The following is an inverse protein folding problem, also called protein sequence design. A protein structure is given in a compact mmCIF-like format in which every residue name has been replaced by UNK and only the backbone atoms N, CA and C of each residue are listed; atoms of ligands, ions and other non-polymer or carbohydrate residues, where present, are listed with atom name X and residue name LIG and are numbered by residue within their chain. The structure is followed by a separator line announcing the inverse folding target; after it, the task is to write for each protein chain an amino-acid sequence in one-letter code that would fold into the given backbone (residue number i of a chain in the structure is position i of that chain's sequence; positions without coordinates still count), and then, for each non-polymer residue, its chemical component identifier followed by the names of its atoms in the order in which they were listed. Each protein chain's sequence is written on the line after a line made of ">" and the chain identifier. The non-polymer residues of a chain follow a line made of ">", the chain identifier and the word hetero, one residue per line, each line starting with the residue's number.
data_IF_977744000196
#
_entry.id   IF_977744000196
#
_cell.length_a   1.000
_cell.length_b   1.000
_cell.length_c   1.000
_cell.angle_alpha   90.00
_cell.angle_beta   90.00
_cell.angle_gamma   90.00
#
_symmetry.space_group_name_H-M   'P 1'
#
loop_
_entity.id
_entity.type
_entity.pdbx_description
1 polymer ?
#
# COMPACT_ATOMS: atom_id res chain seq x y z
N UNK A 1 -43.26 -13.79 -15.79
CA UNK A 1 -42.43 -14.46 -15.25
C UNK A 1 -41.44 -14.88 -14.57
N UNK A 2 -41.36 -15.71 -13.70
CA UNK A 2 -40.59 -15.71 -12.43
C UNK A 2 -39.55 -14.32 -12.30
N UNK A 3 -40.50 -13.83 -10.61
CA UNK A 3 -39.56 -13.20 -10.14
C UNK A 3 -38.57 -14.20 -8.98
N UNK A 4 -37.21 -14.50 -9.36
CA UNK A 4 -36.32 -15.12 -8.54
C UNK A 4 -36.59 -14.66 -7.70
N UNK A 5 -36.36 -15.77 -6.80
CA UNK A 5 -36.63 -15.88 -5.19
C UNK A 5 -35.91 -14.87 -4.27
N UNK A 6 -35.80 -13.93 -3.88
CA UNK A 6 -34.56 -12.68 -3.29
C UNK A 6 -34.14 -13.71 -2.42
N UNK A 7 -32.79 -14.72 -2.09
CA UNK A 7 -32.86 -14.90 -0.38
C UNK A 7 -32.79 -13.61 0.89
N UNK A 8 -33.83 -14.47 1.94
CA UNK A 8 -33.61 -13.58 2.68
C UNK A 8 -33.05 -13.10 3.40
N UNK A 9 -31.52 -13.21 3.19
CA UNK A 9 -30.50 -12.34 3.20
C UNK A 9 -30.36 -10.31 1.99
N UNK A 10 -30.75 -10.55 0.82
CA UNK A 10 -31.04 -9.65 0.08
C UNK A 10 -32.52 -8.62 0.56
N UNK A 11 -33.27 -9.59 0.90
CA UNK A 11 -34.60 -8.71 1.36
C UNK A 11 -34.17 -8.20 2.34
N UNK A 12 -33.32 -8.27 3.40
CA UNK A 12 -32.97 -7.51 4.60
C UNK A 12 -32.03 -6.36 4.26
N UNK A 13 -31.04 -6.48 3.15
CA UNK A 13 -30.31 -5.73 2.44
C UNK A 13 -31.13 -4.91 2.08
N UNK A 14 -32.37 -4.94 1.22
CA UNK A 14 -33.17 -3.98 0.50
C UNK A 14 -33.81 -3.41 1.32
N UNK A 15 -34.02 -3.88 2.68
CA UNK A 15 -35.46 -3.46 3.65
C UNK A 15 -34.09 -1.73 4.48
N UNK A 16 -32.55 -1.97 4.68
CA UNK A 16 -31.72 -1.37 4.98
C UNK A 16 -31.40 -0.51 4.19
N UNK A 17 -32.15 1.00 4.78
CA UNK A 17 -32.17 2.52 4.11
C UNK A 17 -30.74 3.05 4.73
N UNK A 18 -29.51 3.50 3.78
CA UNK A 18 -28.53 4.04 4.62
C UNK A 18 -28.36 5.17 3.89
N UNK A 19 -28.21 5.95 5.01
CA UNK A 19 -28.48 7.58 4.78
C UNK A 19 -27.59 8.17 3.44
N UNK A 20 -27.44 8.79 2.76
CA UNK A 20 -26.79 9.34 1.90
C UNK A 20 -25.74 10.45 2.24
N UNK A 21 -25.85 11.16 3.41
CA UNK A 21 -25.29 11.68 3.83
C UNK A 21 -24.03 11.13 4.53
N UNK A 22 -24.50 9.41 5.59
CA UNK A 22 -23.43 8.89 5.57
C UNK A 22 -22.10 8.03 4.36
N UNK A 23 -22.56 7.88 3.82
CA UNK A 23 -22.17 7.31 2.05
C UNK A 23 -21.04 8.19 1.80
N UNK A 24 -21.59 9.63 1.91
CA UNK A 24 -21.00 10.63 1.28
C UNK A 24 -19.77 11.03 2.24
N UNK A 25 -20.05 10.89 3.56
CA UNK A 25 -18.25 10.71 4.66
C UNK A 25 -17.67 9.60 4.94
N UNK A 26 -18.25 8.56 4.16
CA UNK A 26 -17.56 7.51 4.40
C UNK A 26 -16.64 7.94 2.69
N UNK A 27 -17.00 8.14 1.94
CA UNK A 27 -16.33 8.56 0.46
C UNK A 27 -14.93 9.77 1.15
N UNK A 28 -15.90 10.32 1.77
CA UNK A 28 -14.78 11.99 2.08
C UNK A 28 -13.61 11.28 2.84
N UNK A 29 -14.14 10.26 3.75
CA UNK A 29 -13.09 10.22 4.59
C UNK A 29 -12.11 9.06 3.82
N UNK A 30 -12.30 8.22 3.27
CA UNK A 30 -11.61 7.61 1.95
C UNK A 30 -10.36 8.52 1.69
N UNK A 31 -10.94 9.31 0.59
CA UNK A 31 -10.39 10.16 -0.04
C UNK A 31 -9.40 11.05 0.68
N UNK A 32 -9.66 11.53 1.40
CA UNK A 32 -8.66 12.25 2.87
C UNK A 32 -7.89 11.23 3.19
N UNK A 33 -8.38 9.79 3.33
CA UNK A 33 -7.11 9.30 4.48
C UNK A 33 -6.08 8.67 3.28
N UNK A 34 -6.76 8.64 2.01
CA UNK A 34 -6.18 7.73 1.13
C UNK A 34 -4.93 8.71 0.25
N UNK A 35 -4.94 10.42 0.14
CA UNK A 35 -4.34 11.29 0.18
C UNK A 35 -4.65 11.34 -1.81
N UNK A 36 -6.40 11.71 -1.94
CA UNK A 36 -6.99 12.16 -3.07
C UNK A 36 -7.08 13.99 -3.24
N UNK A 37 -6.29 14.84 -2.95
CA UNK A 37 -6.75 16.34 -2.85
C UNK A 37 -7.91 16.81 -3.63
N UNK A 38 -7.42 16.71 -4.69
CA UNK A 38 -8.22 17.56 -5.75
C UNK A 38 -9.63 16.61 -5.88
N UNK A 39 -9.74 15.31 -5.69
CA UNK A 39 -10.86 14.64 -5.87
C UNK A 39 -11.82 14.67 -4.49
N UNK A 40 -11.19 14.89 -3.13
CA UNK A 40 -11.88 15.41 -2.11
C UNK A 40 -12.37 16.73 -2.46
N UNK A 41 -11.58 17.89 -3.06
CA UNK A 41 -12.11 19.16 -3.02
C UNK A 41 -13.57 19.26 -3.86
N UNK A 42 -13.29 18.44 -5.22
CA UNK A 42 -14.33 17.91 -6.35
C UNK A 42 -15.56 17.52 -5.61
N UNK A 43 -15.53 16.30 -4.98
CA UNK A 43 -16.40 15.76 -4.53
C UNK A 43 -17.02 16.83 -3.04
N UNK A 44 -16.26 17.59 -2.30
CA UNK A 44 -17.07 18.39 -1.29
C UNK A 44 -18.06 19.46 -2.13
N UNK A 45 -17.21 19.80 -2.96
CA UNK A 45 -18.25 21.01 -3.51
C UNK A 45 -19.51 20.33 -4.48
N UNK A 46 -19.36 18.82 -4.98
CA UNK A 46 -20.56 18.53 -5.89
C UNK A 46 -21.87 17.96 -4.32
N UNK A 47 -21.29 17.48 -3.58
CA UNK A 47 -21.90 17.04 -2.36
C UNK A 47 -22.23 17.98 -1.42
N UNK A 48 -21.99 19.11 -1.54
CA UNK A 48 -21.92 20.09 -0.25
C UNK A 48 -21.76 20.48 1.09
N UNK A 49 -20.89 19.31 1.20
CA UNK A 49 -20.10 19.15 2.44
C UNK A 49 -19.01 19.85 2.91
N UNK A 50 -18.66 20.73 4.26
CA UNK A 50 -17.95 21.41 4.33
C UNK A 50 -16.84 20.44 4.79
N UNK A 51 -15.92 20.63 4.47
CA UNK A 51 -14.62 19.94 4.26
C UNK A 51 -14.20 20.09 5.80
N UNK A 52 -14.22 19.61 6.79
CA UNK A 52 -13.66 19.37 8.50
C UNK A 52 -12.24 19.23 8.54
N UNK A 53 -10.98 19.12 7.20
CA UNK A 53 -10.20 18.84 7.35
C UNK A 53 -9.23 19.85 6.01
N UNK A 54 -7.93 20.58 6.98
CA UNK A 54 -7.33 21.11 6.08
C UNK A 54 -6.23 20.30 4.61
N UNK A 55 -6.95 20.59 3.58
CA UNK A 55 -6.31 20.08 2.30
C UNK A 55 -5.13 19.83 1.99
N UNK A 56 -4.36 21.01 2.84
CA UNK A 56 -2.87 20.97 2.72
C UNK A 56 -1.76 20.14 3.24
N UNK A 57 -2.16 19.36 4.68
CA UNK A 57 -1.77 18.77 5.03
C UNK A 57 -1.89 17.07 4.34
N UNK A 58 -3.43 16.80 3.87
CA UNK A 58 -3.59 15.85 2.54
C UNK A 58 -2.29 15.95 1.37
N UNK A 59 -2.28 17.23 0.65
CA UNK A 59 -1.09 17.59 -0.27
C UNK A 59 0.08 17.52 -0.20
N UNK A 60 0.66 17.46 1.38
CA UNK A 60 2.12 17.31 1.75
C UNK A 60 2.33 15.74 2.32
N UNK A 61 1.50 14.76 2.62
CA UNK A 61 1.21 13.41 2.53
C UNK A 61 1.11 12.77 1.41
N UNK A 62 0.66 13.42 0.10
CA UNK A 62 0.88 12.97 -1.00
C UNK A 62 2.00 12.82 -1.52
N UNK A 63 2.85 14.18 -1.25
CA UNK A 63 3.76 14.63 -2.45
C UNK A 63 5.19 13.45 -1.15
N UNK A 64 5.02 13.15 -0.32
CA UNK A 64 5.81 12.29 0.52
C UNK A 64 5.33 10.84 0.00
N UNK A 65 4.31 10.40 -0.06
CA UNK A 65 4.01 9.06 -0.71
C UNK A 65 4.28 9.15 -2.61
N UNK A 66 4.26 10.20 -2.86
CA UNK A 66 4.89 10.09 -4.68
C UNK A 66 6.25 10.15 -4.46
N UNK A 67 7.14 10.43 -3.49
CA UNK A 67 8.71 10.91 -3.11
C UNK A 67 9.23 9.81 -3.51
N UNK A 68 8.34 8.58 -2.06
CA UNK A 68 8.52 7.32 -2.18
C UNK A 68 8.85 6.47 -3.71
N UNK A 69 7.56 6.20 -4.31
CA UNK A 69 7.02 5.35 -5.07
C UNK A 69 8.22 5.97 -6.25
N UNK A 70 8.16 7.42 -6.88
CA UNK A 70 9.28 7.50 -8.01
C UNK A 70 11.12 6.79 -6.93
N UNK A 71 11.20 6.52 -5.58
CA UNK A 71 12.57 6.34 -5.28
C UNK A 71 13.13 7.67 -4.66
N UNK A 72 12.84 8.28 -4.07
CA UNK A 72 13.51 9.37 -4.00
C UNK A 72 13.22 9.62 -2.67
N UNK A 73 14.05 8.94 -1.72
CA UNK A 73 13.66 8.68 -0.62
C UNK A 73 14.39 9.98 0.19
N UNK A 74 15.00 10.47 -0.10
CA UNK A 74 15.79 11.53 0.65
C UNK A 74 14.83 12.56 0.89
N UNK A 75 14.36 13.01 -0.49
CA UNK A 75 13.52 14.32 -0.57
C UNK A 75 12.26 14.28 0.26
N UNK A 76 11.49 12.49 0.52
CA UNK A 76 10.77 12.01 1.18
C UNK A 76 10.81 12.20 2.93
N UNK A 77 12.11 11.95 3.41
CA UNK A 77 12.75 11.69 4.63
C UNK A 77 12.53 13.61 4.89
N UNK A 78 13.07 14.12 4.34
CA UNK A 78 12.85 15.80 4.24
C UNK A 78 11.70 16.30 4.40
N UNK A 79 11.01 16.11 3.93
CA UNK A 79 9.61 16.37 3.54
C UNK A 79 8.83 16.08 4.90
N UNK A 80 9.04 14.15 5.51
CA UNK A 80 9.08 14.20 6.79
C UNK A 80 9.17 14.46 7.74
N UNK A 81 10.21 15.20 8.10
CA UNK A 81 10.83 15.98 8.77
C UNK A 81 10.20 17.71 8.96
N UNK A 82 10.15 18.21 7.86
CA UNK A 82 9.32 19.29 7.88
C UNK A 82 7.75 19.31 8.02
N UNK A 83 6.84 18.03 8.24
CA UNK A 83 5.46 17.62 8.52
C UNK A 83 5.56 17.25 9.69
N UNK A 84 6.29 16.50 10.02
CA UNK A 84 6.58 16.38 11.89
C UNK A 84 8.37 16.03 12.14
N UNK A 85 8.65 16.67 12.83
CA UNK A 85 10.24 16.92 13.03
C UNK A 85 10.58 15.11 13.89
N UNK A 86 9.30 14.91 14.95
CA UNK A 86 9.75 14.00 15.84
C UNK A 86 9.37 12.75 15.91
N UNK A 87 8.86 12.62 14.17
CA UNK A 87 7.85 10.98 13.69
C UNK A 87 9.51 10.22 13.49
N UNK A 88 10.77 10.31 12.88
CA UNK A 88 11.30 9.64 12.73
C UNK A 88 12.11 9.40 14.15
N UNK A 89 12.19 9.94 14.84
CA UNK A 89 13.03 9.77 16.17
C UNK A 89 12.32 8.98 17.14
N UNK A 90 10.78 9.15 17.26
CA UNK A 90 9.68 8.49 18.19
C UNK A 90 9.73 6.80 17.35
N UNK A 91 9.80 6.64 15.81
CA UNK A 91 9.60 5.45 15.23
C UNK A 91 10.61 4.95 14.59
N UNK A 92 12.00 4.54 15.50
CA UNK A 92 12.77 4.12 14.88
C UNK A 92 12.67 2.47 13.60
N UNK A 93 11.36 2.18 13.67
CA UNK A 93 11.64 1.30 12.81
C UNK A 93 11.23 1.71 11.28
N UNK A 94 10.74 2.68 11.77
CA UNK A 94 9.87 3.53 10.24
C UNK A 94 10.74 4.05 9.64
N UNK A 95 11.78 4.74 10.32
CA UNK A 95 13.12 5.16 9.90
C UNK A 95 14.02 4.19 9.42
N UNK A 96 14.27 2.68 10.24
CA UNK A 96 15.07 2.08 9.79
C UNK A 96 14.30 1.18 8.41
N UNK A 97 13.41 1.18 7.98
CA UNK A 97 12.43 0.93 7.51
C UNK A 97 12.72 1.70 5.88
N UNK A 98 12.38 3.09 5.87
CA UNK A 98 12.82 3.91 4.64
C UNK A 98 14.46 4.04 4.31
N UNK A 99 15.52 4.08 5.56
CA UNK A 99 16.55 3.77 4.61
C UNK A 99 16.91 2.90 4.83
N UNK A 100 16.58 1.79 4.51
CA UNK A 100 16.99 0.54 4.02
C UNK A 100 16.35 0.48 2.74
N UNK A 101 14.99 1.11 2.45
CA UNK A 101 14.68 1.26 1.22
C UNK A 101 15.33 2.23 0.52
N UNK A 102 15.74 3.47 1.19
CA UNK A 102 17.07 4.21 0.31
C UNK A 102 18.20 3.25 -0.06
N UNK A 103 18.84 2.44 0.67
CA UNK A 103 20.12 1.65 0.48
C UNK A 103 19.55 0.73 -0.64
N UNK A 104 18.56 0.39 -0.89
CA UNK A 104 18.19 -1.07 -2.17
C UNK A 104 18.16 0.17 -2.85
N UNK A 105 17.43 1.67 -2.99
CA UNK A 105 17.33 2.09 -4.52
C UNK A 105 18.63 2.55 -5.05
N UNK A 106 19.78 2.71 -4.00
CA UNK A 106 21.37 3.12 -4.33
C UNK A 106 21.83 1.99 -4.73
N UNK A 107 21.17 0.77 -4.36
CA UNK A 107 22.05 -0.31 -5.03
C UNK A 107 21.27 -1.05 -6.58
N UNK A 108 20.37 -0.41 -6.40
CA UNK A 108 19.55 -0.57 -8.16
C UNK A 108 20.41 0.31 -8.94
N UNK A 109 20.17 1.75 -8.39
CA UNK A 109 20.74 2.75 -9.30
C UNK A 109 22.57 2.47 -9.67
N UNK A 110 23.20 1.61 -8.85
CA UNK A 110 24.15 1.21 -8.98
C UNK A 110 24.66 0.36 -10.15
N UNK A 111 23.38 -0.43 -10.10
CA UNK A 111 23.50 -1.17 -11.41
C UNK A 111 22.92 -1.06 -12.67
N UNK A 112 22.02 -0.37 -12.49
CA UNK A 112 21.73 0.49 -13.81
C UNK A 112 22.58 1.45 -14.41
N UNK A 113 23.20 2.21 -13.26
CA UNK A 113 24.05 3.37 -13.65
C UNK A 113 25.44 2.48 -14.34
N UNK A 114 26.60 2.91 -15.09
CA UNK A 114 27.97 2.16 -15.27
C UNK A 114 29.03 2.69 -14.25
N UNK A 115 28.03 3.81 -13.71
CA UNK A 115 29.31 4.57 -12.65
C UNK A 115 30.03 3.51 -11.33
N UNK A 116 30.88 2.84 -11.15
CA UNK A 116 31.39 2.31 -9.91
C UNK A 116 31.48 2.99 -8.74
N UNK A 117 31.34 4.06 -8.74
CA UNK A 117 31.60 4.76 -7.53
C UNK A 117 30.51 4.64 -6.87
N UNK A 118 28.56 4.47 -7.46
CA UNK A 118 27.38 4.35 -6.81
C UNK A 118 27.61 3.42 -6.13
N UNK A 119 28.11 2.08 -6.21
CA UNK A 119 28.10 0.81 -5.33
C UNK A 119 29.06 1.56 -3.70
N UNK A 120 30.45 2.11 -3.99
CA UNK A 120 31.17 2.70 -3.11
C UNK A 120 29.93 3.69 -1.76
N UNK A 121 29.32 4.67 -2.39
CA UNK A 121 27.86 5.45 -1.63
C UNK A 121 27.01 4.75 -1.25
N UNK A 122 26.57 3.54 -1.88
CA UNK A 122 25.47 2.74 -1.00
C UNK A 122 25.91 2.17 0.22
N UNK A 123 27.44 2.02 0.27
CA UNK A 123 28.05 1.25 1.24
C UNK A 123 28.88 2.07 2.28
N UNK A 124 28.80 3.15 2.05
CA UNK A 124 29.22 4.49 2.76
C UNK A 124 28.15 5.17 3.51
N UNK A 125 27.02 4.85 3.18
CA UNK A 125 25.37 5.56 3.53
C UNK A 125 24.94 4.36 4.33
N UNK A 126 25.09 3.15 4.13
CA UNK A 126 25.01 1.61 4.86
C UNK A 126 25.56 1.77 6.38
N UNK A 127 26.99 2.33 6.58
CA UNK A 127 28.16 2.37 7.35
C UNK A 127 27.38 3.15 8.20
N UNK A 128 27.19 4.46 7.49
CA UNK A 128 26.80 6.10 8.38
C UNK A 128 25.53 5.94 8.93
N UNK A 129 24.77 5.64 8.57
CA UNK A 129 23.14 5.63 8.60
C UNK A 129 22.51 4.90 9.18
N UNK A 130 22.61 3.11 8.76
CA UNK A 130 22.01 1.85 9.28
C UNK A 130 23.10 1.26 9.94
N UNK A 131 24.43 1.10 9.90
CA UNK A 131 25.19 0.34 11.59
C UNK A 131 24.57 0.74 12.60
N UNK A 132 24.29 1.97 13.06
CA UNK A 132 23.77 2.71 13.97
C UNK A 132 22.78 1.62 14.38
N UNK A 133 22.00 1.16 14.10
CA UNK A 133 20.42 0.22 14.06
C UNK A 133 21.03 -1.32 14.38
N UNK A 134 22.37 -1.77 13.82
CA UNK A 134 22.60 -2.89 14.31
C UNK A 134 22.60 -3.70 15.60
N UNK A 135 23.10 -2.75 16.39
CA UNK A 135 23.09 -3.08 18.01
C UNK A 135 21.94 -2.99 18.41
N UNK A 136 21.15 -2.45 17.96
CA UNK A 136 19.35 -1.79 18.62
C UNK A 136 18.72 -3.10 18.65
N UNK A 137 18.66 -3.89 17.52
CA UNK A 137 17.64 -4.97 17.45
C UNK A 137 18.57 -5.85 16.30
N UNK A 138 18.07 -7.40 17.00
CA UNK A 138 18.76 -8.24 16.17
C UNK A 138 17.80 -8.49 14.96
N UNK A 139 16.78 -8.07 14.36
CA UNK A 139 15.95 -7.72 13.49
C UNK A 139 16.80 -6.75 12.48
N UNK A 140 17.29 -5.56 12.87
CA UNK A 140 17.64 -4.54 12.13
C UNK A 140 19.07 -5.45 11.18
N UNK A 141 19.51 -6.24 12.55
CA UNK A 141 21.15 -6.79 11.21
C UNK A 141 20.52 -7.84 10.12
N UNK A 142 19.54 -8.55 10.58
CA UNK A 142 19.28 -9.61 9.64
C UNK A 142 18.97 -8.98 8.56
N UNK A 143 18.27 -7.64 8.84
CA UNK A 143 17.62 -6.84 7.55
C UNK A 143 18.56 -5.92 6.90
N UNK A 144 19.56 -5.51 7.28
CA UNK A 144 21.04 -4.79 6.81
C UNK A 144 21.61 -5.81 6.24
N UNK A 145 22.01 -7.26 6.66
CA UNK A 145 22.56 -8.16 6.18
C UNK A 145 22.05 -8.64 4.40
N UNK A 146 20.57 -8.55 4.68
CA UNK A 146 20.24 -9.26 3.68
C UNK A 146 19.66 -8.24 2.27
N UNK A 147 19.61 -6.67 2.78
CA UNK A 147 20.12 -5.43 2.02
C UNK A 147 21.27 -5.83 1.67
N UNK A 148 22.26 -5.93 2.39
CA UNK A 148 23.92 -6.06 1.55
C UNK A 148 24.05 -6.84 0.93
N UNK A 149 23.20 -8.23 1.24
CA UNK A 149 23.32 -9.27 0.13
C UNK A 149 23.04 -9.08 -1.45
N UNK A 150 22.22 -8.01 -1.82
CA UNK A 150 21.89 -7.78 -2.89
C UNK A 150 23.24 -7.10 -3.79
N UNK A 151 23.72 -6.64 -3.20
CA UNK A 151 25.36 -6.30 -3.51
C UNK A 151 26.06 -7.48 -4.65
N UNK A 152 25.89 -8.84 -4.27
CA UNK A 152 26.96 -10.33 -4.36
C UNK A 152 25.69 -10.43 -5.31
N UNK A 153 24.41 -9.68 -5.45
CA UNK A 153 23.66 -10.67 -6.86
C UNK A 153 24.19 -10.55 -8.26
N UNK A 154 24.50 -10.81 -9.25
CA UNK A 154 24.75 -10.49 -10.55
C UNK A 154 24.12 -9.54 -10.86
N UNK A 155 25.08 -8.79 -12.21
CA UNK A 155 24.23 -7.80 -12.80
C UNK A 155 23.19 -8.09 -14.00
N UNK A 156 23.63 -9.08 -14.49
CA UNK A 156 22.39 -9.91 -15.01
C UNK A 156 21.11 -10.05 -14.53
N UNK A 157 20.75 -10.52 -13.19
CA UNK A 157 19.43 -10.54 -12.47
C UNK A 157 18.88 -9.45 -12.68
N UNK A 158 19.64 -8.00 -11.86
CA UNK A 158 19.06 -6.58 -11.95
C UNK A 158 18.80 -6.09 -13.55
N UNK A 159 19.50 -6.45 -14.69
CA UNK A 159 19.16 -6.33 -15.92
C UNK A 159 17.63 -6.98 -16.08
N UNK A 160 17.57 -8.09 -16.24
CA UNK A 160 16.51 -8.99 -16.21
C UNK A 160 15.31 -8.51 -15.43
N UNK A 161 15.31 -8.03 -14.42
CA UNK A 161 14.30 -7.67 -13.47
C UNK A 161 13.90 -6.31 -14.01
N UNK A 162 14.98 -5.22 -14.30
CA UNK A 162 14.03 -4.02 -15.14
C UNK A 162 13.61 -4.03 -16.34
N UNK A 163 14.02 -5.55 -16.45
CA UNK A 163 13.00 -5.45 -18.27
C UNK A 163 11.93 -6.54 -18.18
N UNK A 164 11.44 -6.72 -16.97
CA UNK A 164 9.69 -7.69 -16.80
C UNK A 164 9.09 -6.51 -16.06
N UNK A 165 8.46 -5.56 -17.05
CA UNK A 165 7.37 -5.03 -16.63
C UNK A 165 6.31 -5.69 -16.83
N UNK A 166 6.00 -6.73 -17.62
CA UNK A 166 5.02 -7.53 -17.99
C UNK A 166 4.67 -8.84 -17.37
N UNK A 167 3.49 -8.62 -16.81
CA UNK A 167 2.68 -9.27 -16.05
C UNK A 167 2.80 -10.79 -15.97
N UNK A 168 4.16 -11.20 -15.79
CA UNK A 168 4.49 -12.75 -15.28
C UNK A 168 6.08 -12.78 -14.39
N UNK A 169 6.11 -11.45 -13.50
CA UNK A 169 7.52 -11.06 -13.30
C UNK A 169 7.63 -11.56 -11.94
N UNK A 170 7.05 -11.48 -10.94
CA UNK A 170 6.74 -11.86 -9.66
C UNK A 170 7.55 -13.94 -8.97
N UNK A 171 7.25 -14.88 -9.93
CA UNK A 171 7.83 -15.93 -10.21
C UNK A 171 9.59 -16.09 -10.26
N UNK A 172 9.84 -14.88 -11.52
CA UNK A 172 11.14 -14.81 -12.24
C UNK A 172 11.80 -14.10 -11.24
N UNK A 173 11.58 -13.05 -10.80
CA UNK A 173 12.14 -12.21 -9.42
C UNK A 173 12.59 -13.33 -8.70
N UNK A 174 11.65 -14.06 -8.34
CA UNK A 174 11.93 -14.73 -7.21
C UNK A 174 12.62 -16.07 -7.13
N UNK A 175 12.66 -16.79 -8.49
CA UNK A 175 13.70 -17.46 -8.97
C UNK A 175 15.33 -16.91 -8.94
N UNK A 176 15.43 -15.82 -9.71
CA UNK A 176 16.76 -14.81 -9.67
C UNK A 176 16.93 -14.16 -8.13
N UNK A 177 16.37 -13.93 -7.37
CA UNK A 177 16.73 -13.32 -6.15
C UNK A 177 16.50 -14.11 -4.42
N UNK A 178 15.41 -15.01 -4.84
CA UNK A 178 15.48 -16.14 -4.04
C UNK A 178 14.65 -15.35 -2.90
N UNK A 179 15.05 -15.51 -1.45
CA UNK A 179 14.64 -14.90 -0.32
C UNK A 179 14.93 -13.06 -0.71
N UNK A 180 15.60 -12.71 -1.27
CA UNK A 180 15.71 -11.38 -1.31
C UNK A 180 14.72 -10.82 -2.27
N UNK A 181 14.01 -11.48 -2.87
CA UNK A 181 12.97 -11.18 -3.89
C UNK A 181 12.30 -9.65 -3.43
N UNK A 182 11.72 -9.80 -2.08
CA UNK A 182 11.06 -9.25 -1.96
C UNK A 182 11.16 -7.25 -1.59
N UNK A 183 12.48 -7.40 -1.30
CA UNK A 183 13.22 -6.33 -1.83
C UNK A 183 13.08 -6.15 -2.83
N UNK A 184 13.66 -6.50 -3.83
CA UNK A 184 13.68 -5.39 -5.07
C UNK A 184 11.87 -5.71 -5.64
N UNK A 185 10.94 -5.95 -5.23
CA UNK A 185 9.65 -5.74 -5.85
C UNK A 185 9.70 -4.41 -5.91
N UNK A 186 8.68 -3.45 -6.55
CA UNK A 186 8.21 -2.28 -6.48
C UNK A 186 6.79 -2.32 -5.08
N UNK A 187 6.22 -3.43 -4.86
CA UNK A 187 5.50 -3.60 -3.68
C UNK A 187 5.94 -3.19 -2.58
N UNK A 188 7.42 -2.97 -2.39
CA UNK A 188 8.01 -2.43 -0.88
C UNK A 188 7.70 -1.37 -1.13
N UNK A 189 7.71 -0.57 -1.63
CA UNK A 189 8.05 0.92 -2.44
C UNK A 189 6.11 1.40 -1.93
N UNK A 190 5.34 0.44 -2.01
CA UNK A 190 3.93 0.41 -1.45
C UNK A 190 3.68 -0.01 -0.20
N UNK A 191 4.15 -0.78 0.03
CA UNK A 191 4.67 -1.11 1.93
C UNK A 191 4.55 -0.02 2.37
N UNK A 192 6.30 0.61 2.42
CA UNK A 192 6.68 1.74 3.00
C UNK A 192 6.14 2.87 3.14
N UNK A 193 5.26 3.10 1.81
CA UNK A 193 4.34 4.33 1.15
C UNK A 193 3.41 4.37 2.85
N UNK A 194 2.65 3.18 2.83
CA UNK A 194 1.71 2.95 3.41
C UNK A 194 1.96 3.09 4.64
N UNK A 195 3.43 2.66 5.61
CA UNK A 195 3.32 2.54 6.54
C UNK A 195 3.96 4.34 7.18
N UNK A 196 4.53 4.91 5.84
CA UNK A 196 4.78 6.27 6.48
C UNK A 196 3.49 7.32 6.89
N UNK A 197 2.24 6.75 5.60
CA UNK A 197 1.54 7.55 5.60
C UNK A 197 0.42 6.86 6.88
N UNK A 198 0.55 6.06 7.49
CA UNK A 198 -0.60 5.21 8.96
C UNK A 198 0.28 6.15 9.89
N UNK A 199 1.75 6.15 9.75
CA UNK A 199 2.59 6.87 10.79
C UNK A 199 2.17 8.40 10.99
N UNK A 200 2.30 9.01 9.73
CA UNK A 200 2.02 10.08 10.35
C UNK A 200 0.50 10.59 10.29
N UNK A 201 -0.42 9.67 9.75
CA UNK A 201 -1.88 9.76 10.51
C UNK A 201 -2.04 9.63 12.00
N UNK A 202 -1.41 8.31 12.99
CA UNK A 202 -1.52 8.25 13.95
C UNK A 202 -1.01 9.50 14.65
N UNK A 203 0.27 10.09 14.24
CA UNK A 203 1.04 11.18 14.91
C UNK A 203 0.13 12.52 15.03
N UNK A 204 -0.87 12.76 14.04
CA UNK A 204 -2.09 14.29 14.04
C UNK A 204 -2.90 13.22 14.71
N UNK A 205 -3.17 12.03 15.49
CA UNK A 205 -4.82 11.88 16.33
C UNK A 205 -5.58 11.27 15.34
N UNK A 206 -5.49 11.02 14.04
CA UNK A 206 -6.01 10.50 13.16
C UNK A 206 -6.18 9.00 13.26
N UNK A 207 -7.05 8.24 12.43
CA UNK A 207 -7.30 7.04 11.81
C UNK A 207 -6.58 6.60 10.85
N UNK A 208 -5.62 5.66 11.31
CA UNK A 208 -4.81 4.86 10.97
C UNK A 208 -5.17 4.23 9.28
N UNK A 209 -6.21 3.91 9.02
CA UNK A 209 -6.82 3.49 7.94
C UNK A 209 -8.43 4.43 7.87
N UNK A 210 -8.70 4.40 6.54
CA UNK A 210 -10.26 5.29 5.56
C UNK A 210 -11.23 3.88 6.79
N UNK A 211 -12.39 4.23 6.98
CA UNK A 211 -13.18 3.20 7.65
C UNK A 211 -13.96 2.42 6.34
N UNK A 212 -13.78 3.06 5.06
CA UNK A 212 -13.83 1.73 3.95
C UNK A 212 -13.44 0.70 3.82
N UNK A 213 -11.87 0.65 4.37
CA UNK A 213 -10.96 -0.33 4.29
C UNK A 213 -11.16 -1.41 5.67
N UNK A 214 -11.78 -0.77 6.87
CA UNK A 214 -12.28 -1.59 8.17
C UNK A 214 -13.52 -2.34 7.45
N UNK A 215 -14.48 -1.14 7.08
CA UNK A 215 -15.50 -2.24 6.52
C UNK A 215 -15.66 -3.38 5.82
N UNK A 216 -14.34 -3.28 4.63
CA UNK A 216 -14.68 -4.16 4.08
C UNK A 216 -13.77 -5.56 4.27
N UNK A 217 -13.32 -5.23 5.42
CA UNK A 217 -12.17 -6.24 6.29
C UNK A 217 -13.85 -7.24 7.49
N UNK A 218 -14.15 -6.37 7.91
CA UNK A 218 -15.72 -6.42 9.10
C UNK A 218 -16.36 -7.88 8.13
N UNK A 219 -16.71 -6.85 7.12
CA UNK A 219 -17.90 -7.90 6.43
C UNK A 219 -17.05 -8.86 5.86
N UNK A 220 -15.90 -9.33 5.19
CA UNK A 220 -15.21 -10.55 4.98
C UNK A 220 -14.86 -11.68 6.10
N UNK A 221 -15.07 -10.93 7.56
CA UNK A 221 -14.90 -11.59 8.83
C UNK A 221 -16.35 -12.12 9.04
N UNK A 222 -16.87 -11.01 9.21
CA UNK A 222 -18.42 -11.82 9.28
C UNK A 222 -19.06 -12.70 8.15
N UNK A 223 -18.66 -12.57 6.89
CA UNK A 223 -18.86 -13.68 5.75
C UNK A 223 -18.14 -14.88 6.47
N UNK A 224 -17.66 -14.74 6.54
CA UNK A 224 -16.60 -16.44 7.23
C UNK A 224 -17.05 -16.73 8.53
N UNK A 225 -17.49 -15.80 9.07
CA UNK A 225 -18.25 -16.15 10.86
C UNK A 225 -19.71 -17.17 10.29
N UNK A 226 -19.84 -16.44 10.05
CA UNK A 226 -21.57 -16.74 9.17
C UNK A 226 -21.63 -18.04 8.45
N UNK A 227 -20.38 -18.48 7.28
CA UNK A 227 -20.29 -19.94 6.96
C UNK A 227 -19.94 -20.81 7.77
N UNK A 228 -19.11 -20.29 8.92
CA UNK A 228 -18.88 -21.90 9.86
C UNK A 228 -20.27 -21.81 10.91
N UNK A 229 -20.84 -20.80 11.14
CA UNK A 229 -21.55 -21.10 11.71
C UNK A 229 -23.10 -21.84 10.57
N UNK A 230 -22.79 -21.82 9.89
CA UNK A 230 -23.79 -22.82 8.74
C UNK A 230 -24.83 -21.83 8.57
N UNK A 231 -25.16 -20.17 8.68
CA UNK A 231 -26.13 -19.45 9.07
C UNK A 231 -26.30 -19.35 6.93
N UNK A 232 -27.87 -19.58 6.33
CA UNK A 232 -28.20 -19.35 5.30
C UNK A 232 -27.74 -18.01 4.54
N UNK A 233 -26.57 -18.02 4.01
CA UNK A 233 -26.29 -17.06 2.98
C UNK A 233 -26.00 -17.43 1.72
N UNK A 234 -26.31 -16.36 1.06
CA UNK A 234 -25.97 -16.73 -0.55
C UNK A 234 -24.46 -16.95 -1.21
N UNK A 235 -24.70 -18.21 -2.04
CA UNK A 235 -23.09 -18.51 -2.52
C UNK A 235 -22.77 -17.66 -2.70
N UNK A 236 -22.45 -16.87 -3.67
CA UNK A 236 -21.67 -15.23 -3.72
C UNK A 236 -22.81 -14.07 -3.41
N UNK A 237 -21.47 -13.66 -2.38
CA UNK A 237 -21.94 -12.52 -1.91
C UNK A 237 -20.97 -11.47 -2.81
N UNK A 238 -21.58 -10.47 -4.25
CA UNK A 238 -20.87 -9.76 -4.82
C UNK A 238 -20.74 -8.54 -4.68
N UNK A 239 -19.53 -7.65 -3.92
CA UNK A 239 -19.49 -6.99 -3.85
C UNK A 239 -19.68 -5.03 -4.67
N UNK A 240 -20.12 -5.59 -5.78
CA UNK A 240 -20.92 -4.86 -6.79
C UNK A 240 -19.59 -4.69 -7.64
N UNK A 241 -18.44 -4.52 -7.27
CA UNK A 241 -17.25 -3.72 -8.10
C UNK A 241 -17.14 -4.77 -9.84
N UNK A 242 -17.47 -6.06 -10.35
CA UNK A 242 -17.84 -6.60 -11.12
C UNK A 242 -18.80 -5.97 -11.83
N UNK A 243 -18.48 -4.62 -12.80
CA UNK A 243 -19.25 -3.58 -13.71
C UNK A 243 -20.61 -4.90 -14.24
N UNK A 244 -21.52 -4.41 -14.53
CA UNK A 244 -22.62 -4.90 -14.75
C UNK A 244 -22.26 -6.04 -16.57
N UNK A 245 -21.53 -7.05 -15.92
CA UNK A 245 -21.08 -7.90 -17.19
C UNK A 245 -21.96 -8.81 -17.36
N UNK A 246 -22.88 -9.49 -16.09
CA UNK A 246 -24.02 -10.08 -16.25
C UNK A 246 -25.60 -9.58 -16.96
N UNK A 247 -25.27 -8.19 -17.34
CA UNK A 247 -26.54 -7.97 -18.41
C UNK A 247 -26.10 -6.66 -19.75
N UNK A 248 -25.80 -7.62 -20.59
CA UNK A 248 -26.10 -7.39 -22.32
C UNK A 248 -24.99 -8.02 -23.00
N UNK A 249 -25.11 -9.10 -23.52
CA UNK A 249 -25.12 -9.59 -24.94
C UNK A 249 -26.09 -8.98 -26.22
N UNK A 250 -25.77 -7.37 -26.78
CA UNK A 250 -26.65 -6.59 -27.66
C UNK A 250 -25.80 -5.64 -28.11
N UNK A 251 -24.87 -5.89 -29.31
CA UNK A 251 -24.22 -4.90 -29.89
C UNK A 251 -24.73 -3.37 -30.20
N UNK A 252 -23.62 -3.00 -30.65
CA UNK A 252 -23.37 -0.93 -30.85
C UNK A 252 -22.75 -0.27 -30.23
N UNK A 253 -21.42 -0.04 -30.68
CA UNK A 253 -21.26 1.20 -31.21
C UNK A 253 -20.99 2.54 -30.25
N UNK A 254 -19.09 2.17 -30.02
CA UNK A 254 -18.59 3.37 -30.38
C UNK A 254 -18.68 4.92 -29.50
N UNK A 255 -17.16 5.07 -28.69
CA UNK A 255 -17.21 6.24 -28.40
C UNK A 255 -15.69 6.10 -27.56
N UNK A 256 -14.51 6.35 -27.47
CA UNK A 256 -13.18 6.13 -26.58
C UNK A 256 -13.76 7.15 -25.57
N UNK A 257 -12.88 6.81 -24.11
CA UNK A 257 -12.52 7.78 -23.11
C UNK A 257 -11.38 6.14 -22.56
N UNK A 258 -9.93 6.88 -22.58
CA UNK A 258 -8.83 6.51 -21.78
C UNK A 258 -9.04 5.25 -20.57
N UNK A 259 -8.28 4.18 -21.31
CA UNK A 259 -7.76 2.80 -20.86
C UNK A 259 -7.30 3.24 -19.52
N UNK A 260 -7.71 2.86 -18.39
CA UNK A 260 -6.55 2.60 -16.97
C UNK A 260 -6.78 1.76 -16.81
N UNK A 261 -5.45 1.15 -17.76
CA UNK A 261 -4.86 -0.35 -17.13
C UNK A 261 -3.86 -0.26 -15.67
N UNK A 262 -4.82 -0.68 -14.96
CA UNK A 262 -4.42 -0.57 -13.28
C UNK A 262 -4.69 -2.54 -13.06
N UNK A 263 -4.08 -2.89 -13.57
CA UNK A 263 -3.99 -4.16 -13.08
C UNK A 263 -4.11 -4.86 -11.47
N UNK A 264 -5.12 -4.87 -11.07
CA UNK A 264 -5.74 -5.47 -8.88
C UNK A 264 -5.39 -7.01 -9.44
N UNK A 265 -4.07 -7.69 -9.20
CA UNK A 265 -3.66 -8.89 -8.55
C UNK A 265 -3.63 -8.82 -7.58
N UNK A 266 -4.64 -8.99 -6.16
CA UNK A 266 -4.41 -9.26 -4.84
C UNK A 266 -4.16 -11.11 -4.75
N UNK A 267 -3.37 -11.24 -4.92
CA UNK A 267 -2.48 -12.20 -4.41
C UNK A 267 -2.91 -12.28 -3.20
N UNK A 268 -4.12 -13.29 -2.33
CA UNK A 268 -4.96 -13.45 -1.38
C UNK A 268 -3.42 -14.72 -0.66
N UNK A 269 -2.53 -14.01 -0.56
CA UNK A 269 -1.53 -14.69 0.34
C UNK A 269 -2.06 -14.34 1.99
N UNK A 270 -1.79 -15.07 2.71
CA UNK A 270 -2.36 -15.56 3.67
C UNK A 270 -0.62 -15.59 4.62
N UNK A 271 -0.29 -14.13 4.53
CA UNK A 271 0.92 -13.92 5.07
C UNK A 271 1.33 -12.82 5.96
N UNK A 272 0.51 -11.66 5.60
CA UNK A 272 0.72 -10.33 5.89
C UNK A 272 0.81 -9.85 7.30
N UNK A 273 0.72 -10.64 8.70
CA UNK A 273 0.94 -10.56 9.85
C UNK A 273 2.52 -10.86 10.27
N UNK A 274 3.34 -11.60 9.56
CA UNK A 274 4.31 -12.11 10.16
C UNK A 274 5.89 -11.39 10.40
N UNK A 275 5.92 -9.93 9.49
CA UNK A 275 6.88 -9.06 10.02
C UNK A 275 6.79 -7.98 10.45
N UNK A 276 5.67 -7.46 10.76
CA UNK A 276 5.61 -6.66 12.39
C UNK A 276 5.21 -7.34 13.61
N UNK A 277 4.94 -8.68 13.85
CA UNK A 277 5.13 -9.54 14.91
C UNK A 277 6.56 -10.10 14.85
N UNK A 278 7.83 -10.17 13.93
CA UNK A 278 8.87 -9.90 14.27
C UNK A 278 9.28 -9.03 14.80
N UNK A 279 8.79 -7.84 15.39
CA UNK A 279 9.21 -6.92 16.49
C UNK A 279 8.26 -6.71 17.74
N UNK A 280 7.41 -7.81 17.87
CA UNK A 280 6.85 -7.33 19.03
C UNK A 280 6.83 -7.78 20.39
N UNK A 281 8.40 -8.29 20.61
CA UNK A 281 8.90 -8.56 21.78
C UNK A 281 10.29 -7.19 22.43
N UNK A 282 10.03 -6.12 22.46
CA UNK A 282 10.44 -5.06 22.86
C UNK A 282 9.46 -4.83 24.37
N UNK A 283 9.98 -5.33 25.55
CA UNK A 283 9.61 -5.04 26.89
C UNK A 283 10.20 -3.77 26.97
N UNK A 284 9.53 -2.92 27.36
CA UNK A 284 9.65 -1.01 28.30
C UNK A 284 10.54 -0.89 28.82
#
# INVERSE_FOLDING_TARGET
>A
MAAATAHPFERRVADQQISKTDVNNLIMDYLITEGYPSAAEKFASEANIQPKADFTFIQERVQIRDSIYRGDLQAAIELINELNPELLDLDKRLHFSLLRLQLVELIRQSFTNPDPSLVGKAIEFAQKNLAPYAPLDTQFKVDLERAMALLIVPKESWSQAASSESSGSTSRIQNEFGALAELVDPSLRRKVAKDVNEAILQSQDQRREANIRYLVRARSWAEQLARENKIDLPDNLSIGLDGAQSAKNSQHGHSGDTEMSGNGAEDSGMGDDDELTRYTNVAS
#
